data_IF_850846768061
#
_entry.id   IF_850846768061
#
_cell.length_a   1.000
_cell.length_b   1.000
_cell.length_c   1.000
_cell.angle_alpha   90.00
_cell.angle_beta   90.00
_cell.angle_gamma   90.00
#
_symmetry.space_group_name_H-M   'P 1'
#
loop_
_entity.id
_entity.type
_entity.pdbx_description
1 polymer ?
#
# COMPACT_ATOMS: atom_id res chain seq x y z
N UNK A 1 -0.97 12.47 -21.65
CA UNK A 1 -1.53 11.54 -21.38
C UNK A 1 -2.03 11.89 -19.91
N UNK A 2 -3.23 11.86 -19.23
CA UNK A 2 -3.24 12.74 -17.92
C UNK A 2 -3.49 11.40 -16.87
N UNK A 3 -1.88 11.35 -16.26
CA UNK A 3 -2.14 10.31 -15.76
C UNK A 3 -2.97 10.33 -14.22
N UNK A 4 -4.26 9.92 -14.25
CA UNK A 4 -4.66 9.88 -13.17
C UNK A 4 -4.16 9.24 -12.04
N UNK A 5 -3.50 9.98 -11.30
CA UNK A 5 -2.89 10.37 -9.69
C UNK A 5 -2.70 9.18 -9.23
N UNK A 6 -2.58 7.81 -9.81
CA UNK A 6 -1.83 6.65 -9.22
C UNK A 6 -0.30 6.92 -9.43
N UNK A 7 0.40 6.85 -8.48
CA UNK A 7 1.63 7.04 -7.89
C UNK A 7 2.42 7.37 -9.41
N UNK A 8 3.45 8.50 -9.79
CA UNK A 8 3.81 8.09 -10.99
C UNK A 8 4.66 7.16 -11.10
N UNK A 9 4.55 6.32 -12.54
CA UNK A 9 6.18 5.49 -12.71
C UNK A 9 6.87 5.73 -12.01
N UNK A 10 7.95 4.63 -11.43
CA UNK A 10 9.54 4.91 -11.08
C UNK A 10 9.70 4.20 -9.65
N UNK A 11 10.48 5.29 -8.62
CA UNK A 11 10.98 4.35 -7.93
C UNK A 11 10.61 5.68 -6.56
N UNK A 12 10.04 4.87 -5.32
CA UNK A 12 10.21 5.78 -4.50
C UNK A 12 10.49 4.95 -2.82
N UNK A 13 11.02 6.29 -2.25
CA UNK A 13 11.71 6.18 -1.12
C UNK A 13 10.52 6.08 0.18
N UNK A 14 10.17 4.87 1.04
CA UNK A 14 9.25 4.96 2.10
C UNK A 14 9.87 5.33 3.32
N UNK A 15 9.80 6.37 3.82
CA UNK A 15 10.50 6.67 5.19
C UNK A 15 8.77 6.85 6.37
N UNK A 16 8.83 6.22 7.90
CA UNK A 16 8.25 6.25 8.58
C UNK A 16 8.10 5.38 9.79
N UNK A 17 6.48 4.96 10.26
CA UNK A 17 7.12 4.53 11.64
C UNK A 17 5.74 3.48 11.27
N UNK A 18 6.17 2.35 12.14
CA UNK A 18 5.41 1.15 12.35
C UNK A 18 4.31 1.33 13.85
N UNK A 19 3.54 0.75 14.07
CA UNK A 19 2.72 1.18 15.34
C UNK A 19 1.65 -0.13 15.26
N UNK A 20 2.11 -0.94 16.70
CA UNK A 20 1.44 -2.01 17.14
C UNK A 20 0.60 -1.44 18.78
N UNK A 21 -0.40 -2.21 18.72
CA UNK A 21 -1.65 -1.87 20.13
C UNK A 21 -0.77 -1.30 21.54
N UNK A 22 0.51 -2.39 21.79
CA UNK A 22 0.97 -2.25 22.96
C UNK A 22 2.86 -1.73 22.73
N UNK A 23 3.11 -1.60 22.06
CA UNK A 23 4.30 -1.07 21.49
C UNK A 23 4.94 0.39 21.12
N UNK A 24 6.44 0.79 21.33
CA UNK A 24 6.57 2.03 20.58
C UNK A 24 6.27 2.17 19.37
N UNK A 25 6.36 3.09 18.74
CA UNK A 25 6.54 2.83 17.35
C UNK A 25 8.16 2.60 17.19
N UNK A 26 7.93 1.84 15.69
CA UNK A 26 9.34 1.13 15.11
C UNK A 26 9.68 1.80 13.72
N UNK A 27 10.67 2.49 13.20
CA UNK A 27 10.81 3.22 12.37
C UNK A 27 10.99 1.92 11.57
N UNK A 28 10.23 2.61 10.43
CA UNK A 28 9.85 1.80 9.17
C UNK A 28 10.73 2.20 7.94
N UNK A 29 11.82 2.08 7.07
CA UNK A 29 11.82 2.30 5.52
C UNK A 29 11.37 1.22 4.59
N UNK A 30 11.30 1.47 3.23
CA UNK A 30 10.76 0.72 2.04
C UNK A 30 11.16 1.55 1.28
N UNK A 31 11.26 0.43 0.01
CA UNK A 31 11.41 1.13 -1.79
C UNK A 31 10.30 0.51 -2.40
N UNK A 32 9.61 1.32 -3.07
CA UNK A 32 8.71 1.03 -3.75
C UNK A 32 8.70 1.17 -5.85
N UNK A 33 8.65 0.83 -6.35
CA UNK A 33 8.29 0.62 -7.37
C UNK A 33 7.08 0.71 -8.12
N UNK A 34 6.86 1.29 -9.04
CA UNK A 34 5.11 1.56 -9.93
C UNK A 34 5.85 1.35 -11.10
N UNK A 35 5.20 0.74 -11.67
CA UNK A 35 5.03 0.20 -13.18
C UNK A 35 3.79 -0.11 -14.02
N UNK A 36 3.58 1.08 -15.07
CA UNK A 36 2.49 0.83 -16.08
C UNK A 36 2.98 -0.27 -17.37
N UNK A 37 1.80 -0.75 -17.86
CA UNK A 37 1.95 -1.92 -18.93
C UNK A 37 0.93 -1.24 -19.88
N UNK A 38 0.94 -2.11 -20.84
CA UNK A 38 -0.42 -2.30 -21.75
C UNK A 38 -1.54 -2.23 -20.98
N UNK A 39 -2.39 -1.60 -22.01
CA UNK A 39 -4.05 -2.08 -21.78
C UNK A 39 -4.75 -1.30 -19.97
N UNK A 40 -3.66 -0.31 -19.53
CA UNK A 40 -3.83 0.46 -18.23
C UNK A 40 -3.68 -0.56 -17.06
N UNK A 41 -2.93 -1.64 -16.85
CA UNK A 41 -2.04 -2.23 -16.03
C UNK A 41 -1.51 -1.60 -15.43
N UNK A 42 -1.61 -1.59 -14.24
CA UNK A 42 -0.10 -0.96 -13.19
C UNK A 42 0.26 -2.24 -12.34
N UNK A 43 1.55 -2.44 -11.91
CA UNK A 43 2.14 -2.87 -11.02
C UNK A 43 2.76 -2.30 -9.78
N UNK A 44 2.66 -2.40 -8.43
CA UNK A 44 3.13 -1.80 -7.77
C UNK A 44 3.59 -2.72 -6.34
N UNK A 45 4.76 -2.73 -6.57
CA UNK A 45 5.68 -3.39 -5.57
C UNK A 45 6.95 -2.67 -4.57
N UNK A 46 6.05 -2.80 -3.49
CA UNK A 46 6.35 -2.31 -2.17
C UNK A 46 7.78 -3.16 -1.18
N UNK A 47 8.56 -3.33 -1.02
CA UNK A 47 9.49 -3.89 0.30
C UNK A 47 9.45 -2.72 1.55
N UNK A 48 9.45 -3.45 2.64
CA UNK A 48 10.05 -2.95 3.56
C UNK A 48 10.94 -3.41 4.75
N UNK A 49 11.55 -2.63 5.42
CA UNK A 49 13.13 -2.96 6.40
C UNK A 49 12.58 -2.80 7.39
N UNK A 50 12.83 -2.84 8.62
CA UNK A 50 13.13 -2.36 10.56
C UNK A 50 14.28 -2.35 10.69
N UNK A 51 15.03 -1.29 10.46
CA UNK A 51 16.50 -1.46 10.60
C UNK A 51 16.99 -1.96 12.25
N UNK A 52 15.99 -1.14 12.82
CA UNK A 52 16.25 -1.66 14.54
C UNK A 52 15.10 -2.48 14.96
N UNK A 53 14.70 -3.05 14.43
CA UNK A 53 13.98 -4.36 15.08
C UNK A 53 14.75 -5.39 14.20
N UNK A 54 13.99 -6.81 15.00
CA UNK A 54 14.21 -8.11 14.37
C UNK A 54 12.80 -8.57 13.79
N UNK A 55 12.35 -7.47 13.73
CA UNK A 55 10.75 -7.63 12.39
C UNK A 55 11.21 -7.94 11.04
N UNK A 56 10.26 -9.53 10.27
CA UNK A 56 11.11 -9.44 9.45
C UNK A 56 10.40 -8.51 8.33
N UNK A 57 11.14 -8.76 7.19
CA UNK A 57 10.81 -7.80 5.77
C UNK A 57 9.51 -8.11 5.53
N UNK A 58 8.71 -6.98 5.08
CA UNK A 58 7.41 -7.26 4.32
C UNK A 58 6.97 -6.48 3.27
N UNK A 59 6.94 -7.28 2.21
CA UNK A 59 6.54 -7.29 0.67
C UNK A 59 5.83 -7.31 0.39
N UNK A 60 4.83 -6.43 -0.88
CA UNK A 60 3.82 -6.33 -0.94
C UNK A 60 4.19 -6.27 -2.75
N UNK A 61 3.70 -6.78 -3.34
CA UNK A 61 2.90 -6.77 -4.94
C UNK A 61 1.32 -6.63 -5.06
N UNK A 62 0.91 -5.80 -5.87
CA UNK A 62 0.16 -4.74 -5.97
C UNK A 62 0.00 -5.20 -7.70
N UNK A 63 -0.97 -5.76 -8.31
CA UNK A 63 -1.35 -5.70 -9.73
C UNK A 63 -3.00 -5.44 -10.08
N UNK A 64 -3.30 -4.58 -10.82
CA UNK A 64 -4.30 -4.18 -10.95
C UNK A 64 -4.93 -3.34 -12.28
N UNK A 65 -6.31 -3.10 -12.47
CA UNK A 65 -6.16 -2.28 -13.80
C UNK A 65 -6.87 -1.01 -13.23
N UNK A 66 -6.57 0.10 -14.07
CA UNK A 66 -7.53 1.26 -14.29
C UNK A 66 -7.87 1.72 -15.15
N UNK A 67 -8.88 1.53 -15.40
CA UNK A 67 -9.05 2.26 -17.21
C UNK A 67 -8.92 3.48 -17.19
N UNK A 68 -8.96 4.23 -18.20
CA UNK A 68 -9.00 5.67 -18.59
C UNK A 68 -10.37 6.33 -18.40
N UNK A 69 -10.09 7.46 -17.28
CA UNK A 69 -11.26 7.80 -16.98
C UNK A 69 -11.65 7.69 -15.67
N UNK A 70 -11.55 6.32 -15.51
CA UNK A 70 -12.10 5.72 -14.28
C UNK A 70 -11.82 5.98 -13.02
N UNK A 71 -12.25 6.27 -11.80
CA UNK A 71 -11.26 6.44 -10.17
C UNK A 71 -11.83 5.01 -9.40
N UNK A 72 -12.67 4.15 -9.83
CA UNK A 72 -12.00 2.63 -9.67
C UNK A 72 -11.22 1.79 -9.82
N UNK A 73 -10.72 1.13 -9.12
CA UNK A 73 -9.89 -0.12 -10.02
C UNK A 73 -10.23 -1.03 -8.59
N UNK A 74 -9.51 -2.23 -9.33
CA UNK A 74 -9.03 -3.88 -8.34
C UNK A 74 -8.12 -4.32 -8.64
N UNK A 75 -7.57 -4.50 -7.51
CA UNK A 75 -6.25 -5.44 -7.85
C UNK A 75 -5.93 -6.83 -7.03
N UNK A 76 -4.82 -7.75 -7.50
CA UNK A 76 -4.76 -8.32 -6.64
C UNK A 76 -3.33 -8.24 -5.74
N UNK A 77 -3.39 -8.51 -4.22
CA UNK A 77 -2.35 -8.46 -3.52
C UNK A 77 -1.45 -9.28 -2.84
N UNK A 78 -0.28 -9.60 -3.36
CA UNK A 78 0.70 -10.59 -2.42
C UNK A 78 1.45 -9.90 -2.09
N UNK A 79 0.94 -10.53 -0.45
CA UNK A 79 1.73 -10.09 0.52
C UNK A 79 2.88 -11.25 1.74
N UNK A 80 4.01 -10.76 1.96
CA UNK A 80 4.87 -11.90 2.23
C UNK A 80 4.27 -12.61 3.53
N UNK A 81 3.23 -11.47 4.62
CA UNK A 81 3.05 -11.70 5.94
C UNK A 81 1.39 -12.42 5.58
N UNK A 82 0.43 -11.70 4.43
CA UNK A 82 -0.84 -12.38 4.54
C UNK A 82 -1.50 -12.80 3.22
N UNK A 83 -0.36 -13.17 2.40
CA UNK A 83 -1.04 -14.03 1.60
C UNK A 83 -1.57 -13.37 0.31
N UNK A 84 -2.23 -14.26 -0.43
CA UNK A 84 -3.10 -13.57 -1.60
C UNK A 84 -4.18 -13.02 -0.99
N UNK A 85 -4.31 -11.75 -1.56
CA UNK A 85 -5.64 -11.01 -0.84
C UNK A 85 -6.08 -10.21 -2.57
N UNK A 86 -7.25 -9.96 -2.01
CA UNK A 86 -8.12 -8.87 -2.89
C UNK A 86 -8.66 -7.60 -2.44
N UNK A 87 -8.28 -6.92 -3.54
CA UNK A 87 -8.42 -4.98 -3.26
C UNK A 87 -8.82 -4.39 -4.37
N UNK A 88 -10.21 -3.34 -3.69
CA UNK A 88 -10.54 -2.65 -4.58
C UNK A 88 -9.88 -0.67 -4.36
N UNK A 89 -9.74 -0.02 -4.96
CA UNK A 89 -9.09 1.24 -4.88
C UNK A 89 -10.54 2.02 -5.60
N UNK A 90 -9.72 3.68 -5.04
CA UNK A 90 -10.33 5.02 -5.46
C UNK A 90 -9.44 6.18 -5.55
N UNK A 91 -9.39 6.34 -6.78
CA UNK A 91 -8.62 7.92 -6.46
C UNK A 91 -9.90 8.96 -6.67
N UNK A 92 -9.47 10.21 -5.39
CA UNK A 92 -9.74 11.29 -5.11
C UNK A 92 -8.80 12.10 -5.65
N UNK A 93 -9.95 13.51 -5.64
CA UNK A 93 -8.95 14.49 -5.99
C UNK A 93 -7.40 14.86 -5.32
N UNK A 94 -7.26 14.74 -4.24
CA UNK A 94 -6.56 14.91 -3.39
C UNK A 94 -5.42 13.21 -2.84
N UNK A 95 -6.04 12.18 -2.81
CA UNK A 95 -5.71 11.14 -2.23
C UNK A 95 -6.18 9.70 -3.13
N UNK A 96 -5.37 8.62 -2.82
CA UNK A 96 -5.83 7.32 -3.57
C UNK A 96 -6.38 6.32 -2.10
N UNK A 97 -7.28 6.10 -2.08
CA UNK A 97 -8.11 4.99 -1.02
C UNK A 97 -8.30 3.90 -1.39
N UNK A 98 -7.42 2.78 -0.72
CA UNK A 98 -7.45 1.35 -1.13
C UNK A 98 -8.19 0.64 0.48
N UNK A 99 -8.76 -0.41 0.09
CA UNK A 99 -8.46 -1.48 1.12
C UNK A 99 -8.83 -3.09 0.33
N UNK A 100 -8.53 -4.13 1.37
CA UNK A 100 -8.09 -5.28 0.63
C UNK A 100 -8.35 -6.09 1.35
N UNK A 101 -8.90 -7.40 1.23
CA UNK A 101 -9.22 -8.20 2.64
C UNK A 101 -9.07 -9.65 1.90
N UNK A 102 -8.12 -10.52 3.05
CA UNK A 102 -7.17 -11.33 2.50
C UNK A 102 -7.90 -12.93 2.71
N UNK A 103 -7.65 -13.71 1.47
CA UNK A 103 -8.53 -14.43 0.95
C UNK A 103 -7.85 -15.75 1.58
N UNK A 104 -8.60 -15.90 2.92
CA UNK A 104 -7.87 -17.08 3.74
C UNK A 104 -9.00 -18.33 3.72
N UNK A 105 -8.70 -19.46 3.48
CA UNK A 105 -9.82 -20.56 3.65
C UNK A 105 -10.15 -20.59 5.40
N UNK A 106 -9.62 -20.00 6.18
CA UNK A 106 -9.66 -20.28 7.42
C UNK A 106 -10.68 -18.78 7.87
N UNK A 107 -11.97 -18.91 8.32
CA UNK A 107 -12.78 -17.68 8.75
C UNK A 107 -12.54 -17.13 9.92
N UNK A 108 -12.10 -17.71 10.45
CA UNK A 108 -11.41 -17.34 11.80
C UNK A 108 -10.77 -16.66 12.11
N UNK A 109 -10.04 -16.25 11.30
CA UNK A 109 -8.29 -15.31 10.62
C UNK A 109 -8.68 -14.08 9.77
N UNK A 110 -10.02 -13.73 9.18
CA UNK A 110 -10.61 -12.72 8.17
C UNK A 110 -9.42 -11.26 8.62
N UNK A 111 -8.31 -11.03 7.75
CA UNK A 111 -7.39 -10.27 7.87
C UNK A 111 -8.16 -9.52 7.28
N UNK A 112 -7.80 -7.93 6.98
CA UNK A 112 -8.22 -7.08 5.93
C UNK A 112 -7.37 -5.72 6.59
N UNK A 113 -7.29 -4.95 5.30
CA UNK A 113 -6.48 -3.72 5.25
C UNK A 113 -6.81 -2.53 4.47
N UNK A 114 -6.25 -1.04 5.12
CA UNK A 114 -6.81 -0.38 4.13
C UNK A 114 -5.27 0.58 3.83
N UNK A 115 -4.90 1.11 3.06
CA UNK A 115 -4.55 2.59 2.86
C UNK A 115 -4.88 3.59 2.04
N UNK A 116 -4.36 5.29 2.74
CA UNK A 116 -4.82 5.78 2.33
C UNK A 116 -3.61 7.20 1.75
N UNK A 117 -3.24 7.24 0.70
CA UNK A 117 -2.11 7.97 0.16
C UNK A 117 -2.68 9.45 -0.32
N UNK A 118 -2.00 10.42 0.85
CA UNK A 118 -2.19 11.55 0.41
C UNK A 118 -1.20 12.58 -0.75
N UNK A 119 -1.67 13.23 -1.80
CA UNK A 119 -0.56 13.50 -2.08
C UNK A 119 -0.10 15.06 -1.18
N UNK A 120 1.17 14.90 -1.55
CA UNK A 120 1.51 17.03 -0.81
C UNK A 120 2.12 17.67 -2.15
N UNK A 121 3.10 16.73 -2.90
CA UNK A 121 3.26 17.45 -3.92
C UNK A 121 3.46 16.35 -5.11
N UNK A 122 3.97 16.64 -6.37
CA UNK A 122 4.15 15.60 -7.38
C UNK A 122 5.19 15.05 -7.21
N UNK A 123 6.25 15.10 -6.35
CA UNK A 123 7.26 13.28 -5.81
C UNK A 123 6.83 13.32 -4.29
N UNK A 124 6.17 13.43 -4.03
CA UNK A 124 5.48 13.61 -2.37
C UNK A 124 4.37 12.75 -2.07
N UNK A 125 4.44 11.65 -1.44
CA UNK A 125 3.11 11.61 -0.95
C UNK A 125 3.20 10.96 0.93
N UNK A 126 2.21 11.34 1.69
CA UNK A 126 2.04 10.87 2.85
C UNK A 126 1.08 9.79 2.75
N UNK A 127 1.60 8.55 3.47
CA UNK A 127 0.49 6.99 3.59
C UNK A 127 0.13 7.12 4.76
N UNK A 128 -0.85 6.75 4.92
CA UNK A 128 -1.25 6.04 6.28
C UNK A 128 -2.21 4.45 6.07
N UNK A 129 -1.63 3.79 6.81
CA UNK A 129 -2.15 2.26 6.32
C UNK A 129 -2.24 1.55 7.26
N UNK A 130 -3.55 0.70 7.68
CA UNK A 130 -4.05 -0.24 8.63
C UNK A 130 -4.35 -1.87 8.89
N UNK A 131 -3.63 -2.25 9.52
CA UNK A 131 -4.55 -3.87 9.26
C UNK A 131 -5.51 -4.42 10.18
N UNK A 132 -6.28 -5.12 10.51
CA UNK A 132 -6.90 -5.59 10.30
C UNK A 132 -7.33 -6.65 10.61
N UNK A 133 -7.97 -7.34 12.28
CA UNK A 133 -7.98 -8.99 12.41
C UNK A 133 -9.22 -9.28 12.64
N UNK A 134 -10.38 -9.14 11.97
CA UNK A 134 -11.55 -9.04 12.32
C UNK A 134 -12.08 -7.51 12.35
N UNK A 135 -12.49 -7.06 13.42
CA UNK A 135 -12.73 -5.80 13.92
C UNK A 135 -11.61 -4.92 14.08
N UNK A 136 -11.01 -5.53 14.66
CA UNK A 136 -9.68 -4.81 15.64
C UNK A 136 -8.49 -4.09 14.74
N UNK A 137 -8.50 -3.17 14.95
CA UNK A 137 -6.98 -2.26 13.99
C UNK A 137 -5.76 -3.40 15.30
N UNK A 138 -5.04 -3.78 14.33
CA UNK A 138 -4.13 -4.53 15.70
C UNK A 138 -2.63 -3.90 15.12
N UNK A 139 -2.27 -2.91 13.43
CA UNK A 139 -1.18 -2.42 13.25
C UNK A 139 -1.43 -1.19 12.81
N UNK A 140 -1.14 -0.08 12.64
CA UNK A 140 -0.86 1.35 11.69
C UNK A 140 0.51 1.32 10.72
N UNK A 141 0.23 1.94 9.83
CA UNK A 141 1.90 2.65 9.64
C UNK A 141 1.44 3.71 9.04
N UNK A 142 2.40 4.47 9.61
CA UNK A 142 2.33 6.51 8.81
C UNK A 142 3.51 6.21 8.24
N UNK A 143 3.89 7.04 6.90
CA UNK A 143 4.87 6.95 6.32
C UNK A 143 4.98 8.17 5.25
N UNK A 144 6.21 8.49 4.87
CA UNK A 144 5.82 9.49 3.44
C UNK A 144 6.85 8.76 2.30
N UNK A 145 6.11 9.02 1.09
CA UNK A 145 6.71 8.41 0.07
C UNK A 145 7.14 9.44 -0.60
N UNK A 146 8.74 9.11 -1.18
CA UNK A 146 9.40 10.55 -2.27
C UNK A 146 9.86 9.39 -3.04
N UNK A 147 9.98 10.42 -4.09
CA UNK A 147 9.97 9.79 -5.68
C UNK A 147 11.46 9.82 -5.76
N UNK A 148 12.00 8.89 -6.40
CA UNK A 148 13.32 8.97 -6.76
C UNK A 148 13.66 9.82 -7.96
N UNK A 149 14.19 10.53 -8.03
CA UNK A 149 15.14 11.22 -9.44
C UNK A 149 15.78 10.69 -9.74
#
# INVERSE_FOLDING_TARGET
MAHTFLMEEGRWLLHGNWLERDGLPVAVKGKTLVAWSQENWFTWVTKLVFPDSDRQEIAFQYRGRLDAGERQYTFVLQQSLLGRVEGEGWIAPGSIVQRYLVLSDDDRQRRSGFETISRIDDNTYHLSSGILTGHALVSIMEAVLQRQT
#
